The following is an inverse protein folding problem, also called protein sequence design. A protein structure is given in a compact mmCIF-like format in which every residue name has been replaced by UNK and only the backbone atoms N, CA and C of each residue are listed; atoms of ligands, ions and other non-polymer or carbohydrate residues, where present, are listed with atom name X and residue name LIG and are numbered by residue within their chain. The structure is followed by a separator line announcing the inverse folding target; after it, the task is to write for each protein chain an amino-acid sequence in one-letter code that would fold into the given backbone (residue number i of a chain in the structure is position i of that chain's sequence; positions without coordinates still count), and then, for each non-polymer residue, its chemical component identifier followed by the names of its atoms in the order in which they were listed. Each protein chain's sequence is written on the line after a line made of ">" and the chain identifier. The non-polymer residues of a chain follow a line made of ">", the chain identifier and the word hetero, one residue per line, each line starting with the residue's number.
data_IF_437361957487
#
_entry.id   IF_437361957487
#
_cell.length_a   1.000
_cell.length_b   1.000
_cell.length_c   1.000
_cell.angle_alpha   90.00
_cell.angle_beta   90.00
_cell.angle_gamma   90.00
#
_symmetry.space_group_name_H-M   'P 1'
#
loop_
_entity.id
_entity.type
_entity.pdbx_description
1 polymer ?
#
# COMPACT_ATOMS: atom_id res chain seq x y z
N UNK A 1 -23.28 -5.24 9.51
CA UNK A 1 -22.03 -6.03 9.66
C UNK A 1 -22.78 -6.57 11.17
N UNK A 2 -22.68 -4.28 11.80
CA UNK A 2 -23.72 -4.34 13.36
C UNK A 2 -24.59 -5.17 13.78
N UNK A 3 -25.83 -5.00 13.04
CA UNK A 3 -26.54 -6.34 13.50
C UNK A 3 -26.77 -7.46 13.63
N UNK A 4 -25.50 -8.08 12.46
CA UNK A 4 -24.96 -9.62 12.62
C UNK A 4 -24.13 -9.43 14.42
N UNK A 5 -23.16 -8.75 14.39
CA UNK A 5 -21.93 -8.76 15.52
C UNK A 5 -22.98 -8.52 16.96
N UNK A 6 -24.20 -7.79 17.05
CA UNK A 6 -25.14 -7.49 17.96
C UNK A 6 -25.89 -8.70 18.23
N UNK A 7 -26.42 -10.03 17.20
CA UNK A 7 -27.39 -10.62 17.31
C UNK A 7 -26.82 -11.68 18.82
N UNK A 8 -27.41 -12.04 19.59
CA UNK A 8 -27.40 -12.88 20.93
C UNK A 8 -27.13 -14.13 20.41
N UNK A 9 -27.10 -14.86 19.17
CA UNK A 9 -26.83 -16.36 18.35
C UNK A 9 -25.32 -16.16 18.21
N UNK A 10 -24.69 -15.09 17.47
CA UNK A 10 -23.17 -15.18 17.03
C UNK A 10 -22.44 -15.00 17.96
N UNK A 11 -21.72 -15.91 18.23
CA UNK A 11 -20.54 -15.94 19.38
C UNK A 11 -19.19 -15.91 18.42
N UNK A 12 -18.63 -15.06 17.39
CA UNK A 12 -17.59 -14.83 16.95
C UNK A 12 -18.20 -14.48 16.17
N UNK A 13 -16.74 -13.67 15.36
CA UNK A 13 -16.43 -12.52 14.17
C UNK A 13 -15.60 -13.13 13.35
N UNK A 14 -15.36 -13.31 12.36
CA UNK A 14 -14.13 -13.12 11.46
C UNK A 14 -14.39 -11.84 10.45
N UNK A 15 -13.45 -11.40 10.13
CA UNK A 15 -13.31 -10.00 9.39
C UNK A 15 -12.10 -9.46 8.64
N UNK A 16 -12.69 -9.79 7.28
CA UNK A 16 -10.63 -8.64 6.17
C UNK A 16 -11.29 -7.77 5.75
N UNK A 17 -10.60 -6.65 6.13
CA UNK A 17 -10.68 -5.09 5.45
C UNK A 17 -10.18 -4.74 6.34
N UNK A 18 -10.67 -3.42 5.69
CA UNK A 18 -9.97 -2.00 6.55
C UNK A 18 -10.00 -1.91 8.05
N UNK A 19 -8.78 -1.31 8.86
CA UNK A 19 -8.58 -1.30 10.21
C UNK A 19 -9.92 -0.43 10.96
N UNK A 20 -9.95 0.92 10.02
CA UNK A 20 -11.84 1.47 10.82
C UNK A 20 -13.05 0.28 11.09
N UNK A 21 -12.84 -0.38 10.17
CA UNK A 21 -14.24 -1.51 10.07
C UNK A 21 -14.13 -2.36 11.33
N UNK A 22 -12.67 -2.50 11.10
CA UNK A 22 -12.06 -3.95 11.81
C UNK A 22 -12.61 -3.68 13.61
N UNK A 23 -11.99 -2.17 13.75
CA UNK A 23 -11.81 -1.67 15.27
C UNK A 23 -13.18 -1.43 15.53
N UNK A 24 -13.84 -0.89 14.57
CA UNK A 24 -15.60 -0.84 14.95
C UNK A 24 -16.05 -2.20 15.21
N UNK A 25 -16.42 -3.02 14.51
CA UNK A 25 -16.68 -4.56 14.73
C UNK A 25 -15.94 -4.83 16.00
N UNK A 26 -14.76 -4.99 16.23
CA UNK A 26 -14.20 -5.49 17.64
C UNK A 26 -14.83 -4.61 18.74
N UNK A 27 -14.95 -3.46 18.97
CA UNK A 27 -15.40 -2.65 19.86
C UNK A 27 -16.90 -2.99 19.82
N UNK A 28 -17.53 -3.21 18.83
CA UNK A 28 -19.30 -3.21 19.06
C UNK A 28 -19.20 -5.07 19.91
N UNK A 29 -18.34 -5.95 19.74
CA UNK A 29 -18.19 -6.89 19.84
C UNK A 29 -17.94 -6.98 21.27
N UNK A 30 -17.18 -6.72 21.79
CA UNK A 30 -16.39 -6.78 23.10
C UNK A 30 -17.74 -5.28 24.53
N UNK A 31 -18.27 -4.79 23.52
CA UNK A 31 -19.45 -3.92 24.57
C UNK A 31 -20.83 -4.82 24.75
N UNK A 32 -20.75 -6.00 24.17
CA UNK A 32 -22.09 -6.81 24.33
C UNK A 32 -21.90 -7.31 25.72
N UNK A 33 -23.56 -7.71 26.13
CA UNK A 33 -23.76 -8.26 27.52
C UNK A 33 -23.04 -9.46 27.75
N UNK A 34 -22.88 -10.30 26.76
CA UNK A 34 -22.12 -11.37 26.77
C UNK A 34 -21.20 -11.30 25.39
N UNK A 35 -19.69 -10.63 25.81
CA UNK A 35 -18.68 -10.51 24.61
C UNK A 35 -18.31 -11.67 24.13
N UNK A 36 -18.21 -11.98 22.36
CA UNK A 36 -17.31 -12.44 21.66
C UNK A 36 -16.28 -12.16 21.04
N UNK A 37 -15.19 -13.35 20.28
CA UNK A 37 -14.05 -12.94 20.14
C UNK A 37 -14.06 -12.52 18.84
N UNK A 38 -13.71 -11.54 18.30
CA UNK A 38 -13.11 -11.03 16.86
C UNK A 38 -11.94 -11.39 16.24
N UNK A 39 -11.69 -12.31 14.67
CA UNK A 39 -10.88 -12.61 14.21
C UNK A 39 -10.88 -11.63 13.11
N UNK A 40 -9.71 -10.64 13.33
CA UNK A 40 -10.10 -9.86 12.01
C UNK A 40 -8.65 -8.86 11.05
N UNK A 41 -8.04 -9.25 10.25
CA UNK A 41 -7.28 -8.80 9.35
C UNK A 41 -7.89 -7.89 8.80
N UNK A 42 -6.48 -6.51 9.05
CA UNK A 42 -6.86 -5.29 8.90
C UNK A 42 -5.68 -4.58 8.23
N UNK A 43 -5.78 -4.33 7.01
CA UNK A 43 -4.54 -3.61 6.63
C UNK A 43 -3.03 -4.23 6.28
N UNK A 44 -2.08 -3.98 5.18
CA UNK A 44 -1.19 -4.32 5.48
C UNK A 44 -0.18 -3.01 4.75
N UNK A 45 1.27 -3.53 4.45
CA UNK A 45 2.18 -2.93 4.12
C UNK A 45 3.22 -3.63 3.18
N UNK A 46 2.94 -5.09 3.27
CA UNK A 46 4.22 -6.12 2.77
C UNK A 46 5.50 -5.78 2.50
N UNK A 47 6.27 -5.33 3.28
CA UNK A 47 7.77 -4.75 3.04
C UNK A 47 8.71 -5.53 2.18
N UNK A 48 8.71 -5.42 0.96
CA UNK A 48 10.23 -5.62 0.34
C UNK A 48 11.63 -5.17 0.51
N UNK A 49 12.23 -6.05 0.70
CA UNK A 49 13.99 -6.01 0.97
C UNK A 49 14.56 -6.03 -0.47
N UNK A 50 15.07 -5.13 -0.87
CA UNK A 50 16.17 -5.77 -1.91
C UNK A 50 17.13 -4.98 -1.80
N UNK A 51 18.42 -6.41 -1.58
CA UNK A 51 19.31 -6.55 -0.78
C UNK A 51 20.91 -6.19 -2.42
N UNK A 52 21.56 -5.36 -1.79
CA UNK A 52 22.51 -4.35 -3.17
C UNK A 52 22.76 -5.75 -4.06
N UNK A 53 23.41 -6.92 -3.30
CA UNK A 53 23.62 -7.55 -4.81
C UNK A 53 22.48 -8.24 -6.01
N UNK A 54 20.97 -8.48 -5.19
CA UNK A 54 19.96 -8.18 -6.27
C UNK A 54 19.94 -7.18 -6.83
N UNK A 55 19.90 -5.86 -6.99
CA UNK A 55 20.11 -4.39 -7.30
C UNK A 55 21.32 -4.70 -8.03
N UNK A 56 22.47 -4.92 -8.24
CA UNK A 56 23.74 -4.88 -8.97
C UNK A 56 23.42 -6.21 -9.91
N UNK A 57 22.96 -7.24 -10.07
CA UNK A 57 22.88 -8.11 -10.64
C UNK A 57 21.70 -8.33 -11.82
N UNK A 58 20.73 -7.40 -11.75
CA UNK A 58 19.42 -7.47 -12.79
C UNK A 58 18.42 -6.62 -12.09
N UNK A 59 18.77 -5.02 -12.11
CA UNK A 59 17.88 -3.85 -11.44
C UNK A 59 16.77 -3.70 -12.23
N UNK A 60 16.71 -3.96 -13.61
CA UNK A 60 15.77 -3.54 -14.76
C UNK A 60 14.69 -5.09 -14.60
N UNK A 61 15.07 -6.13 -14.10
CA UNK A 61 14.21 -7.27 -14.39
C UNK A 61 13.44 -6.96 -12.84
N UNK A 62 14.21 -6.27 -12.03
CA UNK A 62 13.37 -6.84 -10.51
C UNK A 62 12.14 -5.29 -10.71
N UNK A 63 13.12 -4.35 -11.03
CA UNK A 63 11.71 -2.74 -11.10
C UNK A 63 10.24 -3.29 -11.83
N UNK A 64 10.90 -4.47 -13.20
CA UNK A 64 9.26 -4.78 -14.14
C UNK A 64 8.96 -5.73 -13.12
N UNK A 65 9.16 -6.57 -12.36
CA UNK A 65 8.57 -7.69 -11.51
C UNK A 65 7.78 -6.85 -10.16
N UNK A 66 8.45 -5.61 -9.43
CA UNK A 66 7.90 -5.21 -8.84
C UNK A 66 6.65 -4.12 -9.87
N UNK A 67 6.75 -3.52 -10.59
CA UNK A 67 5.83 -2.83 -11.05
C UNK A 67 4.58 -3.24 -11.67
N UNK A 68 4.74 -4.79 -12.05
CA UNK A 68 3.99 -6.04 -12.40
C UNK A 68 2.81 -5.71 -11.05
N UNK A 69 3.78 -5.98 -9.65
CA UNK A 69 3.28 -6.62 -8.24
C UNK A 69 2.26 -5.64 -7.98
N UNK A 70 2.92 -4.21 -8.13
CA UNK A 70 2.17 -3.02 -7.40
C UNK A 70 0.56 -2.85 -8.24
N UNK A 71 1.08 -3.07 -9.51
CA UNK A 71 -0.38 -2.59 -10.17
C UNK A 71 -1.54 -3.98 -10.80
N UNK A 72 -0.98 -5.28 -10.05
CA UNK A 72 -1.77 -6.35 -10.19
C UNK A 72 -3.71 -6.21 -9.36
N UNK A 73 -4.56 -6.14 -10.25
CA UNK A 73 -5.51 -6.29 -9.59
C UNK A 73 -6.00 -4.49 -9.46
N UNK A 74 -5.31 -3.79 -9.78
CA UNK A 74 -5.16 -2.07 -9.00
C UNK A 74 -4.82 -2.33 -7.76
N UNK A 75 -3.89 -2.83 -7.22
CA UNK A 75 -2.69 -2.83 -6.41
C UNK A 75 -4.16 -3.05 -5.04
N UNK A 76 -4.99 -3.69 -5.30
CA UNK A 76 -6.18 -4.22 -4.34
C UNK A 76 -5.88 -5.53 -3.71
N UNK A 77 -4.52 -5.77 -3.43
CA UNK A 77 -4.47 -7.36 -2.46
C UNK A 77 -4.06 -6.91 -1.58
N UNK A 78 -4.67 -7.61 -0.49
CA UNK A 78 -3.57 -7.57 1.01
C UNK A 78 -2.52 -7.75 0.79
N UNK A 79 -1.54 -8.83 -0.44
CA UNK A 79 -0.35 -8.87 -0.45
C UNK A 79 0.47 -7.95 -1.73
N UNK A 80 -0.30 -6.69 -1.96
CA UNK A 80 0.27 -5.67 -2.32
C UNK A 80 1.48 -5.31 -1.39
N UNK A 81 2.76 -4.97 -2.44
CA UNK A 81 3.88 -4.57 -1.76
C UNK A 81 3.58 -2.84 -1.88
N UNK A 82 3.18 -2.72 -0.60
CA UNK A 82 3.16 -1.56 0.16
C UNK A 82 5.11 -0.23 0.27
N UNK A 83 5.91 -0.93 0.74
CA UNK A 83 7.16 -0.82 0.93
C UNK A 83 8.43 -1.62 0.34
N UNK A 84 9.10 -0.65 -0.46
CA UNK A 84 10.25 -1.33 -0.68
C UNK A 84 11.48 -0.33 0.11
N UNK A 85 12.45 -1.86 0.88
CA UNK A 85 13.25 -0.82 1.61
C UNK A 85 14.64 -1.30 0.70
N UNK A 86 15.81 -0.70 0.64
CA UNK A 86 17.07 -0.99 -0.34
C UNK A 86 18.06 0.45 0.33
N UNK A 87 19.39 -0.43 0.88
CA UNK A 87 20.44 0.72 0.99
C UNK A 87 20.57 1.63 -0.21
N UNK A 88 20.75 2.58 -0.05
CA UNK A 88 20.98 4.04 -1.03
C UNK A 88 22.48 3.28 -1.99
N UNK A 89 22.36 4.12 -3.16
CA UNK A 89 23.53 4.09 -4.21
C UNK A 89 23.31 3.83 -5.95
N UNK A 90 23.95 4.04 -6.65
CA UNK A 90 23.81 4.26 -8.14
C UNK A 90 22.71 2.88 -8.15
N UNK A 91 22.90 1.74 -7.71
CA UNK A 91 21.95 0.38 -8.42
C UNK A 91 20.70 1.06 -7.87
N UNK A 92 20.36 1.18 -7.02
CA UNK A 92 19.02 1.83 -6.45
C UNK A 92 18.45 3.08 -7.59
N UNK A 93 19.59 3.80 -7.52
CA UNK A 93 19.06 4.56 -8.46
C UNK A 93 18.12 4.42 -10.06
N UNK A 94 19.44 3.30 -10.12
CA UNK A 94 18.92 2.59 -11.98
C UNK A 94 17.86 1.57 -11.66
N UNK A 95 17.31 0.93 -10.49
CA UNK A 95 16.16 0.30 -10.21
C UNK A 95 15.18 1.55 -10.08
N UNK A 96 14.85 2.64 -9.87
CA UNK A 96 14.09 3.59 -9.16
C UNK A 96 13.72 4.09 -10.97
N UNK A 97 14.25 4.36 -11.79
CA UNK A 97 14.68 4.86 -12.99
C UNK A 97 13.85 3.73 -14.11
N UNK A 98 14.09 2.52 -13.90
CA UNK A 98 13.74 1.83 -14.76
C UNK A 98 12.44 1.38 -13.88
N UNK A 99 12.01 1.59 -12.77
CA UNK A 99 10.56 1.09 -12.08
C UNK A 99 9.72 2.36 -12.41
N UNK A 100 10.52 3.92 -12.74
CA UNK A 100 9.29 4.60 -13.41
C UNK A 100 8.75 4.22 -14.49
N UNK A 101 9.91 4.09 -15.50
CA UNK A 101 9.77 3.42 -16.93
C UNK A 101 8.56 2.50 -17.03
N UNK A 102 8.71 1.38 -15.80
CA UNK A 102 7.90 0.72 -15.95
C UNK A 102 6.16 0.75 -15.61
N UNK A 103 5.84 1.51 -14.92
CA UNK A 103 4.50 1.99 -14.04
C UNK A 103 4.12 3.03 -15.11
N UNK A 104 5.44 4.01 -15.86
CA UNK A 104 4.06 4.63 -16.84
C UNK A 104 3.53 4.36 -17.77
N UNK A 105 4.30 2.75 -18.46
CA UNK A 105 4.22 2.19 -19.67
C UNK A 105 2.78 1.52 -19.20
N UNK A 106 2.56 1.35 -18.11
CA UNK A 106 1.31 0.33 -17.41
C UNK A 106 -0.10 0.95 -17.22
N UNK A 107 -0.92 0.82 -18.32
CA UNK A 107 -2.08 1.25 -17.54
C UNK A 107 -3.22 1.25 -16.74
N UNK A 108 -3.68 2.37 -16.17
CA UNK A 108 -4.38 2.19 -14.69
C UNK A 108 -5.23 0.97 -15.01
N UNK A 109 -5.74 0.65 -13.76
CA UNK A 109 -7.02 -0.85 -13.77
C UNK A 109 -8.23 -0.22 -13.43
N UNK A 110 -9.27 -0.87 -13.30
CA UNK A 110 -10.49 -0.02 -12.63
C UNK A 110 -10.32 -1.04 -11.11
N UNK A 111 -10.35 0.13 -10.33
CA UNK A 111 -10.44 -0.05 -8.49
C UNK A 111 -12.35 -0.84 -8.33
N UNK A 112 -12.69 -1.25 -7.56
CA UNK A 112 -13.77 -2.22 -7.19
C UNK A 112 -14.86 -1.39 -7.42
N UNK A 113 -14.52 0.46 -6.53
CA UNK A 113 -15.76 1.18 -6.66
C UNK A 113 -15.24 2.21 -5.96
N UNK A 114 -16.11 3.19 -6.90
CA UNK A 114 -15.79 4.66 -6.71
C UNK A 114 -15.22 5.39 -5.54
N UNK A 115 -16.22 4.50 -4.17
CA UNK A 115 -15.00 5.12 -2.55
C UNK A 115 -14.02 4.60 -2.38
N UNK A 116 -13.60 3.40 -2.83
CA UNK A 116 -11.87 3.12 -2.79
C UNK A 116 -10.88 3.65 -3.77
N UNK A 117 -11.61 3.98 -4.90
CA UNK A 117 -10.55 4.92 -5.41
C UNK A 117 -10.73 6.27 -5.17
N UNK A 118 -11.35 7.21 -4.48
CA UNK A 118 -11.52 8.27 -3.52
C UNK A 118 -10.65 8.12 -2.31
N UNK A 119 -10.45 7.16 -1.88
CA UNK A 119 -9.90 6.85 -0.34
C UNK A 119 -8.53 6.42 -0.72
N UNK A 120 -8.25 5.82 -1.95
CA UNK A 120 -6.39 5.51 -2.54
C UNK A 120 -6.12 6.57 -2.77
N UNK A 121 -7.19 7.78 -3.62
CA UNK A 121 -6.33 9.17 -4.14
C UNK A 121 -6.24 10.49 -3.02
N UNK A 122 -6.69 10.05 -1.98
CA UNK A 122 -6.52 10.83 -0.54
C UNK A 122 -5.52 10.48 0.08
N UNK A 123 -5.01 8.95 0.10
CA UNK A 123 -3.98 8.45 0.93
C UNK A 123 -3.40 8.80 0.19
N UNK A 124 -3.11 8.87 -1.38
CA UNK A 124 -2.01 9.12 -2.14
C UNK A 124 -1.22 10.75 -1.82
N UNK A 125 -2.22 11.74 -1.96
CA UNK A 125 -2.37 13.24 -1.90
C UNK A 125 -1.59 13.48 -0.03
N UNK A 126 -1.70 12.41 0.83
CA UNK A 126 -1.71 12.83 2.03
C UNK A 126 -0.15 12.04 2.70
N UNK A 127 0.64 11.38 0.86
CA UNK A 127 1.38 10.73 1.51
C UNK A 127 2.66 11.55 0.79
N UNK A 128 2.54 12.31 -0.40
CA UNK A 128 2.84 13.24 -1.13
C UNK A 128 3.35 14.54 -0.36
N UNK A 129 2.30 14.81 0.11
CA UNK A 129 2.42 16.08 1.18
C UNK A 129 3.26 16.08 2.54
N UNK A 130 3.95 15.02 2.58
CA UNK A 130 4.92 14.37 4.01
C UNK A 130 6.41 14.80 3.96
N UNK A 131 6.56 16.16 4.63
CA UNK A 131 7.92 16.25 4.84
C UNK A 131 9.23 15.17 4.49
N UNK A 132 9.99 15.70 3.21
CA UNK A 132 11.18 14.50 2.61
C UNK A 132 10.54 13.92 1.75
N UNK A 133 9.43 13.51 1.59
CA UNK A 133 8.55 12.53 0.77
C UNK A 133 8.96 12.92 -0.86
N UNK A 134 9.20 12.23 -1.65
CA UNK A 134 9.35 12.72 -3.34
C UNK A 134 8.75 11.94 -4.04
N UNK A 135 8.07 12.34 -5.62
CA UNK A 135 7.64 11.16 -6.49
C UNK A 135 9.09 10.58 -7.32
N UNK A 136 8.92 9.60 -7.42
CA UNK A 136 9.75 8.64 -8.16
C UNK A 136 8.46 8.31 -9.74
N UNK A 137 8.17 7.81 -9.48
CA UNK A 137 6.53 7.59 -10.67
C UNK A 137 5.41 7.68 -10.58
N UNK A 138 4.52 8.06 -11.78
CA UNK A 138 3.37 7.69 -11.70
C UNK A 138 2.75 7.99 -13.52
N UNK A 139 1.61 7.02 -13.32
CA UNK A 139 1.47 7.38 -14.85
C UNK A 139 1.06 8.59 -15.06
N UNK A 140 0.95 8.88 -16.40
CA UNK A 140 0.87 9.94 -16.85
C UNK A 140 -0.07 10.59 -17.75
N UNK A 141 -0.65 9.23 -18.30
CA UNK A 141 -1.94 9.33 -19.71
C UNK A 141 -3.00 10.00 -18.73
N UNK A 142 -4.40 9.64 -19.13
CA UNK A 142 -5.66 9.74 -19.04
C UNK A 142 -6.07 8.76 -18.42
N UNK A 143 -6.82 8.88 -17.02
CA UNK A 143 -7.14 7.97 -15.83
C UNK A 143 -9.06 8.10 -15.90
N UNK A 144 -9.36 6.90 -16.53
CA UNK A 144 -11.21 6.90 -16.21
C UNK A 144 -11.29 6.78 -15.00
N UNK A 145 -12.60 7.03 -15.35
CA UNK A 145 -13.42 7.00 -13.42
C UNK A 145 -13.19 5.85 -12.80
N UNK A 146 -12.90 6.02 -11.83
CA UNK A 146 -12.92 4.49 -10.72
C UNK A 146 -12.03 3.92 -11.59
N UNK A 147 -10.60 4.42 -12.04
CA UNK A 147 -9.11 3.91 -12.21
C UNK A 147 -8.39 4.38 -11.03
N UNK A 148 -7.33 3.41 -10.64
CA UNK A 148 -6.43 3.63 -9.87
C UNK A 148 -5.36 4.47 -10.54
N UNK A 149 -4.97 5.85 -10.68
CA UNK A 149 -3.48 5.88 -11.02
C UNK A 149 -2.25 5.50 -10.68
N UNK A 150 -1.38 4.46 -10.71
CA UNK A 150 -0.28 4.57 -9.98
C UNK A 150 0.62 5.27 -9.34
N UNK A 151 1.12 4.82 -8.65
CA UNK A 151 2.29 6.05 -7.82
C UNK A 151 3.34 5.32 -6.95
N UNK A 152 4.35 5.16 -7.48
CA UNK A 152 5.53 5.54 -6.73
C UNK A 152 6.26 6.74 -5.67
N UNK A 153 6.22 6.36 -4.76
CA UNK A 153 7.04 7.42 -3.86
C UNK A 153 8.28 7.16 -3.23
N UNK A 154 9.48 8.03 -2.78
CA UNK A 154 10.23 7.79 -1.72
C UNK A 154 10.48 8.93 -0.69
N UNK A 155 11.41 7.82 0.46
CA UNK A 155 11.65 8.99 1.27
C UNK A 155 12.72 8.16 1.81
N UNK A 156 13.53 8.92 2.78
CA UNK A 156 15.10 8.81 3.03
C UNK A 156 14.27 8.19 4.63
N UNK A 157 15.11 6.71 4.93
CA UNK A 157 14.90 5.86 5.94
C UNK A 157 14.96 6.69 7.56
N UNK A 158 15.81 7.66 7.53
CA UNK A 158 16.00 8.59 8.68
C UNK A 158 13.98 9.68 8.58
N UNK A 159 13.64 9.90 7.80
CA UNK A 159 12.83 10.79 7.97
C UNK A 159 11.56 9.27 7.95
N UNK A 160 11.59 8.72 7.29
CA UNK A 160 10.45 7.29 7.65
C UNK A 160 10.03 6.83 8.65
N UNK A 161 11.34 6.50 9.80
CA UNK A 161 11.56 5.97 10.74
C UNK A 161 10.82 6.94 12.14
N UNK A 162 10.98 8.54 11.84
CA UNK A 162 10.80 9.67 12.75
C UNK A 162 8.83 9.84 12.40
N UNK A 163 8.84 9.69 11.17
CA UNK A 163 6.74 10.20 10.50
C UNK A 163 6.30 8.44 10.53
N UNK A 164 5.68 8.37 11.48
CA UNK A 164 4.83 7.48 11.64
C UNK A 164 3.29 6.98 10.56
N UNK A 165 3.42 8.25 9.79
CA UNK A 165 1.83 8.36 8.93
C UNK A 165 2.31 7.77 7.38
N UNK A 166 3.59 7.17 7.20
CA UNK A 166 4.88 6.93 6.46
C UNK A 166 4.47 5.49 5.94
N UNK A 167 4.35 4.80 7.22
CA UNK A 167 3.80 3.19 7.67
C UNK A 167 2.42 2.93 7.25
N UNK A 168 1.26 3.94 6.92
CA UNK A 168 0.16 3.59 7.06
C UNK A 168 -0.24 2.97 5.79
N UNK A 169 -1.07 1.77 5.55
CA UNK A 169 -1.39 1.44 4.23
C UNK A 169 -2.49 2.43 2.82
N UNK A 170 -1.51 2.55 2.12
CA UNK A 170 -2.10 3.30 0.75
C UNK A 170 -3.21 2.11 -0.13
N UNK A 171 -4.12 1.14 0.29
CA UNK A 171 -5.15 0.23 -0.40
C UNK A 171 -5.23 0.72 -1.80
N UNK A 172 -4.41 0.15 -2.83
CA UNK A 172 -4.34 0.32 -4.08
C UNK A 172 -3.03 0.72 -4.90
N UNK A 173 -3.10 0.82 -6.41
CA UNK A 173 -1.92 0.95 -6.99
C UNK A 173 -0.44 1.79 -6.75
N UNK A 174 -0.39 1.62 -5.07
CA UNK A 174 1.18 2.50 -4.39
C UNK A 174 1.94 1.68 -4.07
N UNK A 175 3.16 2.38 -3.93
CA UNK A 175 4.19 1.95 -3.14
C UNK A 175 5.31 2.46 -2.85
N UNK A 176 5.94 2.63 -1.66
CA UNK A 176 6.86 3.53 -1.13
C UNK A 176 8.30 3.30 -1.28
N UNK A 177 9.59 3.51 -1.94
CA UNK A 177 10.95 3.37 -2.35
C UNK A 177 11.41 4.39 0.05
N UNK A 178 11.71 3.42 0.52
CA UNK A 178 12.04 3.88 1.78
C UNK A 178 14.12 3.76 1.45
N UNK A 179 14.90 4.85 1.13
CA UNK A 179 16.10 4.76 0.88
C UNK A 179 17.31 4.60 2.77
N UNK A 180 17.49 3.38 2.76
CA UNK A 180 18.59 3.37 3.63
C UNK A 180 19.94 3.10 3.24
N UNK A 181 20.75 3.96 4.71
CA UNK A 181 22.32 4.48 5.06
C UNK A 181 22.76 2.70 5.28
N UNK A 182 22.27 1.87 5.80
CA UNK A 182 23.05 0.15 6.11
C UNK A 182 21.79 -0.20 6.20
#
# INVERSE_FOLDING_TARGET
>A
GTSLVKHPLVKGVGFTGSILAGRALFDLAAQRAEPIPVFAEMGSVNPVVLLPNALKENSQKWATAYAGSITLGAGQFCTNPGLLLAIKGTDLNQFSEALATAIENIPPSCMLHASMQNDFEKGTIKMEEQNGVSKVAQYQGEVQANFGRQTVLKVDGSTFLKNKSLSHEVFGPFSMIVECDD
#
